data_IF_217349025545
#
_entry.id   IF_217349025545
#
_cell.length_a   1.000
_cell.length_b   1.000
_cell.length_c   1.000
_cell.angle_alpha   90.00
_cell.angle_beta   90.00
_cell.angle_gamma   90.00
#
_symmetry.space_group_name_H-M   'P 1'
#
loop_
_entity.id
_entity.type
_entity.pdbx_description
1 polymer ?
#
# COMPACT_ATOMS: atom_id res chain seq x y z
N UNK A 1 14.06 8.53 11.28
CA UNK A 1 14.64 9.40 12.34
C UNK A 1 16.44 8.37 11.57
N UNK A 2 16.98 7.73 11.51
CA UNK A 2 18.15 7.41 11.37
C UNK A 2 18.61 7.37 10.34
N UNK A 3 17.94 5.91 9.45
CA UNK A 3 17.97 6.59 8.20
C UNK A 3 17.35 7.65 6.92
N UNK A 4 16.81 8.70 8.05
CA UNK A 4 17.14 10.00 7.12
C UNK A 4 18.13 11.38 7.15
N UNK A 5 18.42 10.56 8.65
CA UNK A 5 20.36 11.20 8.47
C UNK A 5 21.06 10.88 7.59
N UNK A 6 21.12 9.46 7.58
CA UNK A 6 22.32 9.08 6.60
C UNK A 6 21.98 9.53 5.37
N UNK A 7 20.52 10.05 4.88
CA UNK A 7 20.50 10.26 3.66
C UNK A 7 21.24 11.84 3.14
N UNK A 8 20.85 12.85 4.67
CA UNK A 8 21.46 14.18 4.60
C UNK A 8 23.14 13.54 4.17
N UNK A 9 23.84 12.68 4.39
CA UNK A 9 25.08 13.34 4.46
C UNK A 9 25.38 12.10 3.03
N UNK A 10 24.55 11.98 2.32
CA UNK A 10 24.51 11.44 0.47
C UNK A 10 24.54 12.80 -0.20
N UNK A 11 24.59 14.06 0.41
CA UNK A 11 24.08 15.01 -0.69
C UNK A 11 25.55 15.30 -1.89
N UNK A 12 26.38 14.36 -1.59
CA UNK A 12 27.28 14.46 -2.33
C UNK A 12 27.68 13.15 -3.97
N UNK A 13 27.73 13.60 -5.15
CA UNK A 13 27.66 12.57 -6.21
C UNK A 13 28.30 11.17 -5.35
N UNK A 14 29.53 11.54 -4.68
CA UNK A 14 30.29 9.64 -4.77
C UNK A 14 29.97 9.05 -3.61
N UNK A 15 28.82 9.69 -2.75
CA UNK A 15 28.43 8.93 -1.85
C UNK A 15 26.80 8.31 -1.52
N UNK A 16 26.33 7.81 -2.74
CA UNK A 16 25.27 7.29 -3.06
C UNK A 16 25.08 5.99 -2.34
N UNK A 17 26.23 5.77 -1.68
CA UNK A 17 26.26 4.33 -0.93
C UNK A 17 25.35 4.60 0.13
N UNK A 18 25.50 5.71 1.18
CA UNK A 18 25.07 6.21 1.97
C UNK A 18 23.57 6.68 2.01
N UNK A 19 22.95 6.68 0.99
CA UNK A 19 21.43 6.71 0.17
C UNK A 19 20.90 5.40 0.15
N UNK A 20 21.52 4.62 -0.24
CA UNK A 20 21.30 3.36 0.03
C UNK A 20 21.32 2.66 1.43
N UNK A 21 22.07 2.87 2.14
CA UNK A 21 22.15 2.11 3.48
C UNK A 21 20.74 3.09 4.39
N UNK A 22 21.00 4.47 4.00
CA UNK A 22 20.13 5.19 4.51
C UNK A 22 18.57 4.81 3.97
N UNK A 23 18.08 4.12 3.18
CA UNK A 23 16.70 3.82 2.23
C UNK A 23 17.02 2.13 2.79
N UNK A 24 17.90 1.15 2.97
CA UNK A 24 18.07 -0.16 3.91
C UNK A 24 17.07 0.18 5.13
N UNK A 25 17.95 1.26 6.00
CA UNK A 25 17.40 1.28 7.62
C UNK A 25 15.89 1.81 7.36
N UNK A 26 15.27 2.83 6.15
CA UNK A 26 13.88 3.37 6.51
C UNK A 26 13.19 2.21 6.03
N UNK A 27 13.28 1.32 4.80
CA UNK A 27 12.53 0.32 4.71
C UNK A 27 12.57 -1.01 5.40
N UNK A 28 13.37 -1.35 6.50
CA UNK A 28 13.56 -2.11 7.35
C UNK A 28 12.66 -1.51 8.58
N UNK A 29 12.65 -0.57 9.02
CA UNK A 29 11.47 0.33 9.60
C UNK A 29 10.21 0.20 9.21
N UNK A 30 9.83 0.39 8.23
CA UNK A 30 8.63 0.21 7.24
C UNK A 30 7.82 -0.65 7.73
N UNK A 31 8.43 -1.74 7.95
CA UNK A 31 7.79 -2.96 8.38
C UNK A 31 7.25 -3.38 9.96
N UNK A 32 7.53 -2.43 10.61
CA UNK A 32 7.10 -2.14 12.10
C UNK A 32 5.91 -0.82 12.07
N UNK A 33 6.11 -0.09 10.90
CA UNK A 33 5.18 1.04 11.53
C UNK A 33 4.16 1.05 10.82
N UNK A 34 3.68 -0.21 9.65
CA UNK A 34 2.76 -0.71 8.59
C UNK A 34 2.01 -0.86 9.60
N UNK A 35 2.69 -1.75 10.86
CA UNK A 35 1.21 -2.43 11.57
C UNK A 35 1.13 -1.47 12.91
N UNK A 36 1.72 -0.44 13.18
CA UNK A 36 1.91 0.23 14.43
C UNK A 36 -0.02 0.67 14.80
N UNK A 37 -0.58 1.37 13.63
CA UNK A 37 -1.82 1.78 13.84
C UNK A 37 -2.85 0.71 14.18
N UNK A 38 -3.24 -0.78 13.58
CA UNK A 38 -3.67 -1.24 14.76
C UNK A 38 -3.61 -1.44 15.37
N UNK A 39 -2.67 -2.10 16.57
CA UNK A 39 -1.52 -2.19 17.99
C UNK A 39 -2.23 -1.06 18.69
N UNK A 40 -1.82 0.01 18.46
CA UNK A 40 -1.89 1.31 19.10
C UNK A 40 -3.78 1.49 19.03
N UNK A 41 -4.35 1.41 18.38
CA UNK A 41 -5.68 1.25 18.09
C UNK A 41 -6.32 0.24 19.36
N UNK A 42 -6.41 -1.05 18.89
CA UNK A 42 -6.47 -1.74 19.98
C UNK A 42 -5.92 -1.70 21.45
N UNK A 43 -4.61 -1.29 21.94
CA UNK A 43 -3.68 -0.72 23.02
C UNK A 43 -4.58 0.22 24.01
N UNK A 44 -5.31 1.37 22.85
CA UNK A 44 -5.48 2.81 23.62
C UNK A 44 -6.75 2.96 23.39
N UNK A 45 -7.84 2.33 22.28
CA UNK A 45 -8.88 2.69 22.50
C UNK A 45 -10.32 1.58 22.84
N UNK A 46 -11.34 2.41 23.14
CA UNK A 46 -11.98 0.97 23.20
C UNK A 46 -13.00 0.59 21.59
N UNK A 47 -13.58 -0.69 21.89
CA UNK A 47 -14.21 -1.60 21.09
C UNK A 47 -15.28 -0.34 19.51
N UNK A 48 -15.90 0.52 20.12
CA UNK A 48 -16.71 1.38 19.71
C UNK A 48 -15.25 2.54 18.44
N UNK A 49 -13.98 2.65 18.90
CA UNK A 49 -13.34 3.67 18.73
C UNK A 49 -12.04 3.14 17.83
N UNK A 50 -12.18 2.12 18.08
CA UNK A 50 -11.02 1.04 17.67
C UNK A 50 -10.61 1.12 15.61
N UNK A 51 -11.73 0.95 15.56
CA UNK A 51 -11.88 1.39 13.79
C UNK A 51 -11.88 2.50 13.46
N UNK A 52 -11.49 3.70 14.13
CA UNK A 52 -11.91 4.89 13.61
C UNK A 52 -10.01 5.36 13.94
N UNK A 53 -9.44 5.11 14.97
CA UNK A 53 -7.98 5.39 15.29
C UNK A 53 -7.19 4.60 14.28
N UNK A 54 -7.30 3.58 14.17
CA UNK A 54 -6.88 3.16 13.10
C UNK A 54 -6.92 3.39 11.67
N UNK A 55 -7.80 3.53 11.52
CA UNK A 55 -8.53 4.00 9.82
C UNK A 55 -7.49 5.73 9.67
N UNK A 56 -7.39 6.32 10.70
CA UNK A 56 -6.89 7.96 10.91
C UNK A 56 -5.49 7.69 10.45
N UNK A 57 -4.76 6.33 11.24
CA UNK A 57 -3.02 6.07 11.23
C UNK A 57 -2.85 5.92 9.91
N UNK A 58 -3.86 4.78 9.35
CA UNK A 58 -3.52 4.10 7.81
C UNK A 58 -3.90 5.59 6.82
N UNK A 59 -5.12 6.33 7.03
CA UNK A 59 -4.71 7.54 6.43
C UNK A 59 -3.72 8.38 6.14
N UNK A 60 -2.96 8.16 7.40
CA UNK A 60 -1.51 8.82 7.95
C UNK A 60 -0.26 8.69 6.91
N UNK A 61 -0.23 6.88 6.75
CA UNK A 61 0.33 6.39 5.37
C UNK A 61 0.13 7.21 4.42
N UNK A 62 -1.07 6.82 4.06
CA UNK A 62 -1.46 7.20 2.57
C UNK A 62 -1.29 9.06 2.14
N UNK A 63 -1.19 9.48 3.11
CA UNK A 63 -1.22 10.82 3.19
C UNK A 63 0.27 11.06 2.76
N UNK A 64 1.50 10.42 3.94
CA UNK A 64 2.77 10.59 3.80
C UNK A 64 3.21 10.22 1.97
N UNK A 65 2.76 8.99 1.59
CA UNK A 65 2.99 8.60 0.18
C UNK A 65 2.24 9.62 -0.71
N UNK A 66 1.20 10.12 -0.63
CA UNK A 66 0.65 11.82 -1.28
C UNK A 66 1.60 12.48 -1.55
N UNK A 67 2.21 13.09 -0.48
CA UNK A 67 3.34 14.15 -0.06
C UNK A 67 4.43 13.42 -0.84
N UNK A 68 5.09 12.33 -0.61
CA UNK A 68 5.96 11.44 -1.66
C UNK A 68 5.89 11.40 -3.13
N UNK A 69 4.94 11.56 -3.79
CA UNK A 69 4.61 11.93 -5.30
C UNK A 69 5.11 13.97 -5.26
N UNK A 70 4.30 14.57 -4.72
CA UNK A 70 4.13 15.62 -4.69
C UNK A 70 5.13 17.01 -4.47
N UNK A 71 6.26 16.59 -3.02
CA UNK A 71 7.51 17.17 -2.65
C UNK A 71 8.41 16.77 -3.94
N UNK A 72 9.23 15.92 -4.03
CA UNK A 72 10.42 16.01 -4.76
C UNK A 72 10.21 16.36 -6.02
N UNK A 73 9.26 16.19 -7.23
CA UNK A 73 9.16 16.94 -8.23
C UNK A 73 9.32 18.52 -8.06
N UNK A 74 8.56 19.34 -6.93
CA UNK A 74 8.30 20.66 -6.57
C UNK A 74 9.87 21.02 -5.86
N UNK A 75 10.73 20.29 -5.42
CA UNK A 75 11.76 20.57 -4.94
C UNK A 75 12.97 20.12 -5.43
N UNK A 76 13.00 19.34 -6.44
CA UNK A 76 14.19 18.88 -7.26
C UNK A 76 13.68 19.20 -8.97
N UNK A 77 13.85 20.27 -9.43
CA UNK A 77 13.13 20.24 -10.71
C UNK A 77 15.05 19.67 -11.82
N UNK A 78 14.50 19.55 -12.20
CA UNK A 78 15.38 18.72 -13.32
C UNK A 78 16.07 19.75 -14.36
N UNK A 79 17.14 20.30 -13.82
CA UNK A 79 18.05 21.81 -14.57
C UNK A 79 19.37 21.38 -14.74
N UNK A 80 19.70 21.22 -15.85
CA UNK A 80 21.16 20.47 -16.09
C UNK A 80 22.05 21.39 -15.28
N UNK A 81 22.05 22.03 -14.38
CA UNK A 81 22.83 22.21 -13.52
C UNK A 81 22.93 21.04 -12.11
N UNK A 82 23.91 20.64 -11.84
CA UNK A 82 24.17 19.63 -11.03
C UNK A 82 24.43 20.15 -9.48
N UNK A 83 24.57 21.36 -9.79
CA UNK A 83 24.70 22.12 -7.90
C UNK A 83 23.41 22.60 -7.38
N UNK A 84 22.06 22.64 -8.80
CA UNK A 84 21.08 23.08 -8.04
C UNK A 84 19.97 21.34 -8.11
N UNK A 85 20.42 20.73 -8.84
CA UNK A 85 19.79 19.74 -8.19
C UNK A 85 19.98 19.00 -6.95
N UNK A 86 21.28 19.08 -6.58
CA UNK A 86 22.14 18.58 -5.29
C UNK A 86 21.53 19.65 -3.81
N UNK A 87 21.58 21.00 -4.29
CA UNK A 87 20.42 21.52 -3.56
C UNK A 87 19.15 21.39 -3.11
N UNK A 88 18.74 20.97 -4.24
CA UNK A 88 17.25 20.45 -3.92
C UNK A 88 17.05 19.35 -3.07
N UNK A 89 18.02 18.26 -3.62
CA UNK A 89 18.21 16.68 -2.79
C UNK A 89 17.97 17.18 -1.60
N UNK A 90 19.57 17.82 -1.42
CA UNK A 90 19.91 18.34 0.39
C UNK A 90 18.20 18.78 1.10
N UNK A 91 18.22 19.47 0.66
CA UNK A 91 17.07 20.45 1.06
C UNK A 91 15.91 19.67 1.68
N UNK A 92 15.40 18.54 0.76
CA UNK A 92 14.72 17.37 0.66
C UNK A 92 14.95 16.63 1.84
N UNK A 93 16.37 16.15 1.58
CA UNK A 93 16.87 15.31 2.98
C UNK A 93 16.63 15.63 4.36
N UNK A 94 17.31 17.04 4.35
CA UNK A 94 17.02 17.81 5.85
C UNK A 94 15.53 18.07 6.06
N UNK A 95 14.81 18.58 5.32
CA UNK A 95 13.26 18.94 5.78
C UNK A 95 12.80 17.33 6.47
N UNK A 96 12.88 16.15 6.08
CA UNK A 96 12.99 14.62 5.88
C UNK A 96 13.34 14.37 7.48
N UNK A 97 14.88 14.72 7.87
CA UNK A 97 15.29 14.45 8.61
C UNK A 97 14.77 15.17 10.22
N UNK A 98 14.88 16.52 10.11
CA UNK A 98 14.27 17.43 10.85
C UNK A 98 13.13 17.31 11.20
N UNK A 99 11.63 16.70 10.19
CA UNK A 99 10.02 16.21 10.22
C UNK A 99 10.13 14.77 11.12
N UNK A 100 11.23 14.11 10.91
CA UNK A 100 11.28 12.62 11.54
C UNK A 100 11.89 12.45 12.82
N UNK A 101 12.75 13.59 13.31
CA UNK A 101 13.30 14.43 14.39
C UNK A 101 12.49 14.51 15.35
N UNK A 102 11.70 15.92 14.75
CA UNK A 102 10.12 16.33 15.53
C UNK A 102 9.82 15.30 16.23
N UNK A 103 8.95 14.23 14.76
CA UNK A 103 8.07 13.40 15.64
C UNK A 103 8.60 12.48 16.61
N UNK A 104 9.94 12.19 16.42
CA UNK A 104 10.66 11.13 17.48
C UNK A 104 10.25 11.94 18.43
N UNK A 105 10.75 13.17 19.18
CA UNK A 105 10.71 13.99 20.26
C UNK A 105 9.50 14.11 20.79
N UNK A 106 8.25 14.20 19.88
CA UNK A 106 7.10 13.72 20.14
C UNK A 106 6.46 13.05 21.26
N UNK A 107 6.60 11.97 20.31
CA UNK A 107 6.51 10.67 20.64
C UNK A 107 7.37 10.12 21.79
N UNK A 108 8.61 10.12 21.79
CA UNK A 108 9.14 10.13 23.19
C UNK A 108 8.63 10.79 24.29
N UNK A 109 8.33 12.28 24.30
CA UNK A 109 7.98 12.92 25.43
C UNK A 109 6.42 12.71 26.11
N UNK A 110 5.50 12.75 24.99
CA UNK A 110 4.19 13.08 24.87
C UNK A 110 3.50 11.20 24.64
N UNK A 111 4.17 10.15 24.14
CA UNK A 111 3.41 9.17 23.97
C UNK A 111 3.60 8.12 25.36
N UNK A 112 3.08 7.93 26.11
CA UNK A 112 3.07 7.06 26.98
C UNK A 112 3.25 5.53 26.38
N UNK A 113 3.91 4.49 27.01
CA UNK A 113 4.33 2.85 26.30
C UNK A 113 2.56 2.40 26.23
N UNK A 114 1.63 2.63 27.34
CA UNK A 114 0.36 1.47 27.36
C UNK A 114 -0.66 2.51 28.40
N UNK A 115 -1.34 2.46 28.28
CA UNK A 115 -2.29 2.63 29.46
C UNK A 115 -2.20 1.97 30.81
N UNK A 116 -2.64 2.56 31.87
CA UNK A 116 -2.24 1.92 33.45
C UNK A 116 -3.81 0.79 33.77
N UNK A 117 -4.65 0.77 32.59
CA UNK A 117 -6.10 0.11 32.57
C UNK A 117 -5.97 -0.48 31.54
N UNK A 118 -6.13 -1.85 30.78
CA UNK A 118 -6.47 -2.55 30.20
C UNK A 118 -7.86 -1.54 29.65
N UNK A 119 -8.18 -0.89 28.17
CA UNK A 119 -9.24 -0.38 27.42
C UNK A 119 -10.24 -1.77 27.43
N UNK A 120 -10.42 -2.59 27.18
CA UNK A 120 -10.96 -3.74 26.60
C UNK A 120 -10.95 -4.93 27.62
N UNK A 121 -11.95 -6.09 27.48
CA UNK A 121 -11.99 -7.57 27.83
C UNK A 121 -11.10 -8.16 26.80
N UNK A 122 -11.02 -7.96 25.92
CA UNK A 122 -10.03 -8.38 24.89
C UNK A 122 -8.62 -8.04 25.02
N UNK A 123 -8.02 -7.09 25.46
CA UNK A 123 -6.78 -6.46 25.91
C UNK A 123 -6.57 -7.07 27.20
N UNK A 124 -7.46 -7.19 28.08
CA UNK A 124 -7.53 -7.89 29.26
C UNK A 124 -6.72 -9.34 28.74
N UNK A 125 -8.01 -10.30 27.89
CA UNK A 125 -7.53 -11.48 27.43
C UNK A 125 -6.22 -11.54 26.63
N UNK A 126 -6.04 -10.84 25.98
CA UNK A 126 -4.66 -10.63 25.37
C UNK A 126 -3.45 -10.75 26.00
N UNK A 127 -3.46 -9.72 27.28
CA UNK A 127 -2.48 -9.33 28.19
C UNK A 127 -2.08 -10.80 29.36
N UNK A 128 -3.56 -11.08 29.61
CA UNK A 128 -3.56 -13.10 30.09
C UNK A 128 -3.00 -14.35 29.66
N UNK A 129 -3.57 -13.98 28.12
CA UNK A 129 -3.45 -15.24 27.21
C UNK A 129 -2.19 -15.26 26.41
N UNK A 130 -1.04 -14.51 26.48
CA UNK A 130 0.22 -14.20 25.93
C UNK A 130 0.98 -15.14 26.16
N UNK A 131 0.56 -16.64 25.54
CA UNK A 131 1.68 -17.27 25.08
C UNK A 131 1.88 -16.97 23.55
N UNK A 132 2.66 -16.24 23.98
CA UNK A 132 3.77 -16.05 22.54
C UNK A 132 4.28 -17.54 22.37
N UNK A 133 3.70 -18.46 22.03
CA UNK A 133 4.34 -19.87 20.92
C UNK A 133 4.64 -19.43 19.64
N UNK A 134 5.99 -19.17 19.53
CA UNK A 134 6.46 -19.04 18.11
C UNK A 134 6.10 -20.76 17.19
N UNK A 135 5.39 -21.59 17.92
CA UNK A 135 4.98 -22.49 17.03
C UNK A 135 3.57 -22.61 17.18
N UNK A 136 2.92 -22.15 17.73
CA UNK A 136 1.37 -21.61 16.96
C UNK A 136 1.28 -20.58 16.33
N UNK A 137 2.23 -19.37 15.69
CA UNK A 137 2.59 -18.40 14.74
C UNK A 137 2.79 -19.48 13.67
N UNK A 138 3.65 -20.40 13.82
CA UNK A 138 4.20 -21.02 12.64
C UNK A 138 2.90 -21.85 11.87
N UNK A 139 2.65 -22.56 12.45
CA UNK A 139 1.15 -23.37 12.60
C UNK A 139 0.72 -22.62 11.93
N UNK A 140 -0.04 -21.55 12.18
CA UNK A 140 -0.84 -20.94 11.69
C UNK A 140 -0.51 -20.24 10.27
N UNK A 141 1.17 -19.95 10.18
CA UNK A 141 1.58 -19.86 8.71
C UNK A 141 1.34 -20.94 7.97
N UNK A 142 1.72 -22.17 8.40
CA UNK A 142 1.29 -23.42 7.39
C UNK A 142 0.13 -23.58 6.78
N UNK A 143 -0.67 -23.36 7.97
CA UNK A 143 -2.33 -23.54 7.88
C UNK A 143 -2.62 -22.58 6.79
N UNK A 144 -2.54 -21.23 6.05
CA UNK A 144 -2.77 -20.15 5.44
C UNK A 144 -2.21 -20.58 4.24
N UNK A 145 -0.76 -20.70 4.18
CA UNK A 145 -0.35 -21.35 3.08
C UNK A 145 -1.41 -22.69 1.77
N UNK A 146 -1.63 -23.78 3.30
CA UNK A 146 -1.82 -24.58 2.36
C UNK A 146 -3.73 -24.34 2.48
N UNK A 147 -4.32 -23.10 2.67
CA UNK A 147 -5.41 -22.61 1.93
C UNK A 147 -5.65 -22.06 0.32
N UNK A 148 -5.93 -23.52 -0.33
CA UNK A 148 -6.46 -22.88 -1.49
C UNK A 148 -6.52 -21.43 -1.91
N UNK A 149 -8.31 -20.79 -1.45
CA UNK A 149 -8.99 -19.48 -1.46
C UNK A 149 -7.90 -18.80 -1.18
N UNK A 150 -7.00 -19.07 0.08
CA UNK A 150 -6.55 -17.90 0.44
C UNK A 150 -4.72 -17.51 -0.86
N UNK A 151 -4.67 -18.45 -0.82
CA UNK A 151 -3.42 -18.64 -2.23
C UNK A 151 -3.63 -18.09 -2.95
N UNK A 152 -4.85 -18.21 -4.08
CA UNK A 152 -5.08 -17.35 -5.09
C UNK A 152 -5.31 -15.81 -4.77
N UNK A 153 -6.06 -16.04 -3.43
CA UNK A 153 -6.25 -14.29 -3.06
C UNK A 153 -4.73 -13.72 -2.98
N UNK A 154 -3.58 -14.67 -2.44
CA UNK A 154 -2.96 -13.74 -2.09
C UNK A 154 -1.74 -13.60 -3.65
N UNK A 155 -1.86 -14.59 -4.59
CA UNK A 155 -1.29 -14.27 -5.60
C UNK A 155 -2.06 -13.29 -6.64
N UNK A 156 -3.41 -12.94 -6.58
CA UNK A 156 -4.15 -12.11 -7.35
C UNK A 156 -4.09 -10.69 -6.97
N UNK A 157 -3.84 -10.45 -5.45
CA UNK A 157 -3.59 -9.55 -4.61
C UNK A 157 -2.37 -8.47 -4.82
N UNK A 158 -0.99 -9.51 -4.85
CA UNK A 158 -0.02 -9.52 -4.96
C UNK A 158 0.02 -8.93 -6.83
N UNK A 159 -0.41 -9.64 -7.62
CA UNK A 159 -0.21 -8.80 -9.06
C UNK A 159 -1.12 -7.70 -8.88
N UNK A 160 -2.40 -7.59 -8.25
CA UNK A 160 -2.70 -5.72 -8.36
C UNK A 160 -1.90 -4.99 -7.58
N UNK A 161 -1.42 -4.74 -6.80
CA UNK A 161 -0.97 -3.75 -6.00
C UNK A 161 -0.03 -3.97 -5.96
N UNK A 162 0.91 -5.13 -6.62
CA UNK A 162 2.40 -4.60 -7.13
C UNK A 162 2.47 -3.99 -8.66
N UNK A 163 1.58 -4.45 -9.22
CA UNK A 163 1.17 -3.11 -10.24
C UNK A 163 0.85 -1.91 -10.27
N UNK A 164 0.05 -1.49 -9.11
CA UNK A 164 0.20 -0.06 -8.91
C UNK A 164 1.57 0.13 -7.77
N UNK A 165 2.48 -0.62 -7.39
CA UNK A 165 3.22 -0.06 -6.99
C UNK A 165 4.64 0.22 -8.16
N UNK A 166 4.45 -0.51 -9.17
CA UNK A 166 5.54 -0.38 -10.45
C UNK A 166 5.07 0.82 -10.88
N UNK A 167 3.65 0.93 -11.36
CA UNK A 167 3.15 2.05 -12.17
C UNK A 167 3.73 3.94 -11.30
N UNK A 168 3.77 3.45 -9.51
CA UNK A 168 3.64 4.47 -9.14
C UNK A 168 5.19 4.95 -8.76
N UNK A 169 5.59 4.04 -9.17
CA UNK A 169 7.22 4.43 -9.01
C UNK A 169 8.34 5.10 -10.04
N UNK A 170 7.29 4.26 -11.47
CA UNK A 170 8.17 4.52 -12.48
C UNK A 170 7.47 5.86 -13.22
N UNK A 171 6.09 6.36 -12.36
CA UNK A 171 5.04 7.72 -12.68
C UNK A 171 5.75 8.58 -13.32
N UNK A 172 6.89 8.95 -12.89
CA UNK A 172 7.14 10.35 -12.81
C UNK A 172 8.38 9.99 -14.38
N UNK A 173 8.86 9.09 -14.69
CA UNK A 173 9.69 8.91 -15.72
C UNK A 173 8.82 8.95 -17.21
N UNK A 174 7.31 8.00 -16.98
CA UNK A 174 6.60 7.81 -17.98
C UNK A 174 5.85 9.03 -18.20
N UNK A 175 5.70 9.99 -17.20
CA UNK A 175 5.17 11.26 -17.80
C UNK A 175 5.90 12.40 -18.30
N UNK A 176 7.19 11.84 -18.08
CA UNK A 176 7.96 13.31 -18.17
C UNK A 176 8.35 12.71 -19.98
N UNK A 177 8.18 11.31 -20.19
CA UNK A 177 8.49 11.21 -21.65
C UNK A 177 7.95 11.59 -22.48
N UNK A 178 6.39 11.29 -22.41
CA UNK A 178 4.93 12.20 -23.28
C UNK A 178 5.12 13.66 -22.96
N UNK A 179 5.49 14.44 -22.01
CA UNK A 179 5.60 15.75 -21.19
C UNK A 179 6.82 16.20 -20.69
N UNK A 180 7.61 16.76 -21.64
CA UNK A 180 9.00 17.13 -21.07
C UNK A 180 9.27 18.29 -19.48
N UNK A 181 8.45 19.55 -19.86
CA UNK A 181 8.11 19.87 -19.28
C UNK A 181 7.34 20.30 -17.95
N UNK A 182 6.58 19.09 -17.58
CA UNK A 182 5.39 18.86 -17.22
C UNK A 182 5.85 18.00 -15.55
N UNK A 183 6.89 18.00 -15.29
CA UNK A 183 7.16 17.08 -13.78
C UNK A 183 6.33 17.57 -12.72
N UNK A 184 6.05 18.88 -12.42
CA UNK A 184 5.15 19.58 -11.57
C UNK A 184 3.50 18.39 -11.71
N UNK A 185 3.05 18.52 -12.82
CA UNK A 185 1.92 17.69 -13.21
C UNK A 185 2.34 16.51 -13.10
N UNK A 186 3.62 15.87 -13.19
CA UNK A 186 4.07 14.41 -12.85
C UNK A 186 3.32 13.63 -11.22
N UNK A 187 4.02 15.11 -10.60
CA UNK A 187 3.86 14.97 -9.06
C UNK A 187 2.50 15.34 -8.76
N UNK A 188 2.05 15.68 -9.31
CA UNK A 188 0.03 15.88 -9.33
C UNK A 188 -0.78 14.97 -9.93
N UNK A 189 -0.61 14.02 -10.89
CA UNK A 189 -0.69 13.07 -11.43
C UNK A 189 -0.99 11.92 -10.03
N UNK A 190 0.44 11.92 -9.59
CA UNK A 190 0.99 10.48 -8.55
C UNK A 190 0.08 11.05 -7.04
N UNK A 191 -0.66 12.43 -6.92
CA UNK A 191 -1.17 12.78 -5.74
C UNK A 191 -2.27 12.58 -6.07
N UNK A 192 -2.72 12.79 -7.24
CA UNK A 192 -4.41 12.53 -7.57
C UNK A 192 -4.72 11.00 -7.47
N UNK A 193 -3.70 10.16 -7.79
CA UNK A 193 -4.05 8.61 -7.72
C UNK A 193 -4.14 8.31 -6.40
N UNK A 194 -2.89 8.92 -5.47
CA UNK A 194 -3.86 8.22 -3.96
C UNK A 194 -4.79 8.62 -3.56
N UNK A 195 -5.13 9.88 -3.85
CA UNK A 195 -5.76 10.77 -2.87
C UNK A 195 -7.44 9.69 -3.56
N UNK A 196 -7.69 9.42 -4.88
CA UNK A 196 -8.78 9.08 -5.34
C UNK A 196 -8.62 7.46 -5.11
N UNK A 197 -7.25 7.07 -4.94
CA UNK A 197 -7.54 5.90 -4.29
C UNK A 197 -7.89 6.13 -2.84
N UNK A 198 -7.91 6.36 -2.35
CA UNK A 198 -7.92 6.77 -0.65
C UNK A 198 -9.72 6.86 -0.76
N UNK A 199 -10.70 7.45 -1.30
CA UNK A 199 -11.78 8.10 -1.59
C UNK A 199 -12.64 6.28 -2.33
N UNK A 200 -11.56 5.55 -2.85
CA UNK A 200 -12.08 4.33 -3.62
C UNK A 200 -11.94 3.39 -2.61
N UNK A 201 -10.81 3.40 -1.31
CA UNK A 201 -10.82 2.34 -0.22
C UNK A 201 -11.96 2.51 0.53
N UNK A 202 -12.32 3.91 0.79
CA UNK A 202 -13.89 3.84 1.65
C UNK A 202 -15.02 4.07 1.16
N UNK A 203 -14.72 4.13 0.06
CA UNK A 203 -16.49 3.72 -0.99
C UNK A 203 -16.49 2.10 -1.19
N UNK A 204 -15.31 1.53 -1.39
CA UNK A 204 -15.58 0.04 -1.40
C UNK A 204 -15.99 -0.94 -0.66
N UNK A 205 -14.77 -0.05 0.58
CA UNK A 205 -15.65 -0.78 2.26
C UNK A 205 -16.79 -0.43 2.63
N UNK A 206 -17.28 0.22 2.11
CA UNK A 206 -18.59 0.65 2.33
C UNK A 206 -19.61 -0.14 1.83
N UNK A 207 -19.82 -0.60 0.38
CA UNK A 207 -20.34 -1.42 -0.59
C UNK A 207 -19.96 -2.14 0.08
N UNK A 208 -19.34 -2.86 0.66
CA UNK A 208 -18.83 -4.41 1.54
C UNK A 208 -19.62 -4.50 2.53
N UNK A 209 -19.26 -3.50 3.13
CA UNK A 209 -20.65 -3.88 4.69
C UNK A 209 -22.09 -3.40 4.51
N UNK A 210 -22.30 -3.06 3.64
CA UNK A 210 -23.60 -3.53 2.83
C UNK A 210 -24.42 -4.48 2.06
N UNK A 211 -23.48 -4.75 1.16
CA UNK A 211 -23.52 -6.13 0.20
C UNK A 211 -23.47 -7.49 0.86
N UNK A 212 -22.36 -7.16 2.04
CA UNK A 212 -21.71 -8.80 2.41
C UNK A 212 -21.33 -9.98 1.04
N UNK A 213 -21.10 -9.52 0.21
CA UNK A 213 -20.39 -10.07 -1.46
C UNK A 213 -19.57 -9.47 -1.56
N UNK A 214 -18.72 -10.21 -0.68
CA UNK A 214 -17.11 -9.77 -0.87
C UNK A 214 -16.16 -10.47 -2.06
N UNK A 215 -16.24 -11.96 -2.18
CA UNK A 215 -15.84 -12.23 -3.85
C UNK A 215 -16.38 -11.38 -4.92
N UNK A 216 -17.68 -11.36 -4.72
CA UNK A 216 -18.39 -10.80 -6.30
C UNK A 216 -18.17 -9.10 -6.14
N UNK A 217 -17.43 -7.60 -5.02
CA UNK A 217 -17.47 -6.94 -5.21
C UNK A 217 -15.40 -6.52 -5.28
N UNK A 218 -15.14 -7.90 -4.76
CA UNK A 218 -13.52 -8.24 -5.06
C UNK A 218 -13.20 -8.05 -6.62
N UNK A 219 -14.25 -8.93 -7.20
CA UNK A 219 -13.66 -9.20 -8.78
C UNK A 219 -14.38 -7.59 -9.53
N UNK A 220 -15.77 -7.43 -8.93
CA UNK A 220 -15.74 -6.15 -9.71
C UNK A 220 -14.46 -5.00 -9.70
N UNK A 221 -14.22 -4.93 -8.84
CA UNK A 221 -13.17 -3.98 -8.34
C UNK A 221 -11.65 -4.19 -9.18
N UNK A 222 -11.65 -5.44 -9.15
CA UNK A 222 -10.23 -6.02 -9.78
C UNK A 222 -10.51 -5.85 -11.53
N UNK A 223 -11.92 -6.54 -12.04
CA UNK A 223 -12.11 -5.60 -13.34
C UNK A 223 -12.16 -4.36 -13.69
N UNK A 224 -12.62 -3.52 -13.04
CA UNK A 224 -12.72 -1.98 -13.14
C UNK A 224 -11.04 -1.60 -12.84
N UNK A 225 -10.04 -2.30 -12.03
CA UNK A 225 -8.87 -1.71 -11.98
C UNK A 225 -8.02 -2.19 -13.33
N UNK A 226 -8.44 -3.47 -13.56
CA UNK A 226 -8.14 -3.57 -15.28
C UNK A 226 -8.55 -2.78 -16.53
N UNK A 227 -9.98 -2.35 -16.46
CA UNK A 227 -9.97 -1.77 -17.51
C UNK A 227 -9.62 -0.11 -17.21
N UNK A 228 -9.61 0.47 -16.07
CA UNK A 228 -8.63 1.82 -15.83
C UNK A 228 -7.46 1.71 -16.04
N UNK A 229 -6.38 0.39 -16.40
CA UNK A 229 -5.59 0.64 -16.55
C UNK A 229 -5.13 0.20 -18.38
N UNK A 230 -5.77 -0.72 -18.69
CA UNK A 230 -6.01 -0.47 -20.32
C UNK A 230 -6.30 1.44 -20.89
N UNK A 231 -7.26 1.73 -20.05
CA UNK A 231 -7.73 3.46 -20.64
C UNK A 231 -6.17 3.98 -20.19
N UNK A 232 -5.70 3.55 -18.94
CA UNK A 232 -4.30 4.68 -18.88
C UNK A 232 -3.38 4.53 -20.07
N UNK A 233 -2.97 2.98 -20.05
CA UNK A 233 -2.08 3.02 -21.15
C UNK A 233 -2.35 3.40 -22.65
N UNK A 234 -3.99 3.26 -23.11
CA UNK A 234 -4.04 4.07 -24.23
C UNK A 234 -4.31 5.83 -24.38
N UNK A 235 -4.88 6.36 -23.04
CA UNK A 235 -4.86 7.73 -22.86
C UNK A 235 -3.70 8.59 -22.64
N UNK A 236 -2.26 7.94 -22.36
CA UNK A 236 -0.94 8.60 -22.13
C UNK A 236 -0.29 9.19 -23.51
N UNK A 237 -0.67 8.33 -24.92
CA UNK A 237 -0.50 8.48 -26.18
C UNK A 237 -1.71 9.60 -26.75
N UNK A 238 -2.47 10.32 -26.09
CA UNK A 238 -3.15 11.28 -26.33
C UNK A 238 -2.83 12.11 -26.39
N UNK A 239 -1.98 13.21 -25.41
CA UNK A 239 -0.94 14.27 -25.26
C UNK A 239 -1.57 14.96 -24.81
N UNK A 240 -2.83 14.53 -24.32
CA UNK A 240 -3.74 15.93 -23.18
C UNK A 240 -3.05 15.51 -21.56
N UNK A 241 -2.81 16.31 -21.02
CA UNK A 241 -2.30 16.03 -19.67
C UNK A 241 -3.75 15.51 -19.05
N UNK A 242 -4.88 16.62 -19.51
CA UNK A 242 -6.23 16.32 -18.37
C UNK A 242 -7.02 15.19 -18.47
N UNK A 243 -6.86 14.03 -19.98
CA UNK A 243 -7.22 12.93 -20.35
C UNK A 243 -6.26 11.73 -19.08
N UNK A 244 -4.61 12.40 -18.92
CA UNK A 244 -4.16 11.98 -18.29
C UNK A 244 -4.70 11.57 -16.83
N UNK A 245 -4.88 13.10 -16.15
CA UNK A 245 -5.41 13.32 -15.02
C UNK A 245 -6.84 12.01 -15.09
N UNK A 246 -7.56 12.26 -15.36
CA UNK A 246 -9.18 11.67 -15.48
C UNK A 246 -8.71 10.19 -15.41
N UNK A 247 -7.84 9.39 -16.92
CA UNK A 247 -7.75 8.20 -16.57
C UNK A 247 -6.88 7.55 -15.19
N UNK A 248 -5.88 8.34 -14.92
CA UNK A 248 -5.04 8.05 -13.21
C UNK A 248 -6.19 7.91 -11.87
N UNK A 249 -7.13 9.07 -12.21
CA UNK A 249 -8.25 9.06 -11.05
C UNK A 249 -8.70 7.60 -10.84
N UNK A 250 -9.08 7.10 -12.25
CA UNK A 250 -10.07 6.05 -12.39
C UNK A 250 -8.88 4.86 -11.96
N UNK A 251 -8.08 4.67 -12.87
CA UNK A 251 -6.74 3.59 -11.97
C UNK A 251 -6.71 3.37 -10.40
N UNK A 252 -5.96 4.90 -10.20
CA UNK A 252 -5.80 5.03 -8.80
C UNK A 252 -7.14 4.59 -7.46
N UNK A 253 -8.90 4.92 -7.63
CA UNK A 253 -9.85 4.67 -7.14
C UNK A 253 -10.23 2.87 -6.93
N UNK A 254 -9.44 2.09 -8.02
CA UNK A 254 -9.82 1.15 -8.12
C UNK A 254 -9.19 -0.13 -7.23
N UNK A 255 -8.09 0.52 -8.07
CA UNK A 255 -6.26 -0.05 -7.78
C UNK A 255 -6.08 -0.32 -6.17
N UNK A 256 -6.07 1.43 -5.97
CA UNK A 256 -6.12 1.14 -4.36
C UNK A 256 -7.61 0.95 -3.51
N UNK A 257 -9.02 0.85 -3.88
CA UNK A 257 -9.98 0.11 -3.52
C UNK A 257 -9.63 -1.18 -2.93
N UNK A 258 -9.32 -1.48 -4.50
CA UNK A 258 -8.89 -3.20 -3.96
C UNK A 258 -7.68 -3.27 -2.87
N UNK A 259 -7.57 -2.85 -2.32
CA UNK A 259 -6.07 -2.75 -1.11
C UNK A 259 -7.36 -3.20 -0.50
N UNK A 260 -8.24 -2.34 -0.01
CA UNK A 260 -9.18 -2.68 1.44
C UNK A 260 -10.51 -3.91 1.36
N UNK A 261 -10.80 -4.19 0.05
CA UNK A 261 -11.45 -5.43 -0.09
C UNK A 261 -10.99 -6.82 -0.27
N UNK A 262 -9.65 -6.29 -0.71
CA UNK A 262 -8.67 -7.77 -0.55
C UNK A 262 -8.27 -8.22 0.90
N UNK A 263 -8.18 -7.22 2.05
CA UNK A 263 -8.18 -7.64 3.25
C UNK A 263 -9.09 -8.13 3.55
N UNK A 264 -10.44 -7.89 3.72
CA UNK A 264 -11.46 -7.93 3.93
C UNK A 264 -11.80 -9.53 3.53
N UNK A 265 -11.66 -9.68 1.91
CA UNK A 265 -11.67 -11.00 1.69
C UNK A 265 -10.71 -12.37 2.09
N UNK A 266 -9.87 -11.38 2.50
CA UNK A 266 -8.57 -12.09 3.37
C UNK A 266 -8.86 -12.44 4.75
N UNK A 267 -9.47 -11.73 5.62
CA UNK A 267 -10.13 -12.08 6.74
C UNK A 267 -11.08 -12.93 6.54
N UNK A 268 -11.88 -12.99 5.68
CA UNK A 268 -13.32 -14.06 5.54
C UNK A 268 -12.15 -15.51 5.35
N UNK A 269 -11.50 -15.61 4.28
CA UNK A 269 -11.24 -16.97 3.93
C UNK A 269 -10.08 -17.73 5.10
N UNK A 270 -9.36 -16.35 5.77
CA UNK A 270 -8.05 -17.17 6.65
C UNK A 270 -9.54 -17.37 8.18
N UNK A 271 -10.50 -16.80 8.35
CA UNK A 271 -11.08 -17.52 9.78
C UNK A 271 -10.83 -18.80 10.29
N UNK A 272 -10.29 -19.33 11.58
CA UNK A 272 -10.30 -18.74 12.68
C UNK A 272 -8.73 -17.87 12.76
N UNK A 273 -8.04 -18.03 11.87
CA UNK A 273 -6.52 -17.28 11.81
C UNK A 273 -6.47 -16.00 12.14
N UNK A 274 -5.41 -15.42 12.73
CA UNK A 274 -5.00 -14.22 13.20
C UNK A 274 -5.37 -13.39 12.07
N UNK A 275 -6.21 -12.12 11.82
CA UNK A 275 -6.05 -11.18 10.60
C UNK A 275 -4.69 -10.71 10.72
N UNK A 276 -3.87 -10.55 11.66
CA UNK A 276 -2.45 -10.14 11.67
C UNK A 276 -1.18 -11.04 11.37
N UNK A 277 -1.45 -12.34 11.05
CA UNK A 277 -0.65 -13.10 10.47
C UNK A 277 -1.27 -12.77 8.60
N UNK A 278 -2.55 -13.25 8.35
CA UNK A 278 -3.05 -13.00 6.92
C UNK A 278 -2.13 -11.80 6.59
N UNK A 279 -3.00 -10.72 7.01
CA UNK A 279 -1.92 -9.37 6.61
C UNK A 279 -0.61 -9.27 6.09
N UNK A 280 -0.12 -9.70 7.26
CA UNK A 280 1.20 -9.91 6.95
C UNK A 280 1.73 -10.74 5.82
N UNK A 281 1.14 -11.65 5.18
CA UNK A 281 1.62 -12.53 4.14
C UNK A 281 1.21 -11.91 3.13
N UNK A 282 -0.06 -11.03 3.02
CA UNK A 282 -0.50 -10.16 1.77
C UNK A 282 0.45 -9.00 1.38
N UNK A 283 0.87 -8.51 2.75
CA UNK A 283 2.15 -7.20 2.49
C UNK A 283 3.69 -7.88 2.12
N UNK A 284 3.56 -8.98 2.54
CA UNK A 284 4.94 -9.48 2.03
C UNK A 284 5.28 -9.83 0.47
N UNK A 285 3.93 -10.36 0.34
CA UNK A 285 3.58 -11.01 -1.24
C UNK A 285 3.91 -9.79 -2.25
N UNK A 286 3.00 -8.51 -1.69
CA UNK A 286 2.81 -7.57 -2.50
C UNK A 286 3.86 -6.40 -2.86
N UNK A 287 5.14 -7.11 -1.60
CA UNK A 287 6.66 -6.68 -1.91
C UNK A 287 7.45 -6.86 -3.15
N UNK A 288 6.75 -8.91 -2.95
CA UNK A 288 7.73 -9.29 -3.86
C UNK A 288 7.53 -9.09 -4.96
N UNK A 289 6.23 -9.01 -5.39
CA UNK A 289 5.36 -8.43 -6.45
C UNK A 289 5.86 -7.24 -7.27
N UNK A 290 5.83 -5.94 -6.35
CA UNK A 290 6.08 -4.93 -6.41
C UNK A 290 7.78 -4.67 -6.98
N UNK A 291 8.30 -5.57 -6.45
CA UNK A 291 9.91 -5.63 -6.50
C UNK A 291 9.82 -5.93 -7.96
N UNK A 292 9.09 -6.91 -8.20
CA UNK A 292 9.60 -8.01 -9.82
C UNK A 292 9.21 -7.21 -10.71
N UNK A 293 7.95 -6.35 -10.87
CA UNK A 293 6.82 -5.98 -11.84
C UNK A 293 7.19 -4.66 -11.71
N UNK A 294 7.61 -3.70 -10.67
CA UNK A 294 8.80 -2.38 -11.27
C UNK A 294 10.07 -2.72 -12.07
N UNK A 295 10.71 -4.02 -11.78
CA UNK A 295 12.15 -3.96 -12.51
C UNK A 295 11.58 -4.53 -13.91
N UNK A 296 10.70 -5.48 -14.19
CA UNK A 296 10.40 -5.78 -15.62
C UNK A 296 9.76 -4.45 -16.22
N UNK A 297 8.97 -3.91 -15.81
CA UNK A 297 8.16 -2.63 -16.42
C UNK A 297 9.23 -1.72 -16.82
N UNK A 298 10.61 -1.56 -15.77
CA UNK A 298 11.46 -0.59 -16.05
C UNK A 298 12.46 -1.08 -17.34
N UNK A 299 12.95 -2.43 -17.52
CA UNK A 299 13.61 -2.85 -18.30
C UNK A 299 12.37 -2.78 -19.94
N UNK A 300 11.03 -3.39 -19.45
CA UNK A 300 10.35 -2.99 -21.43
C UNK A 300 10.16 -1.70 -21.28
N UNK A 301 10.04 -0.23 -20.52
CA UNK A 301 10.23 0.97 -21.03
C UNK A 301 11.17 1.44 -21.74
N UNK A 302 12.36 1.12 -20.98
CA UNK A 302 13.60 1.23 -21.59
C UNK A 302 13.65 0.54 -23.16
N UNK A 303 13.26 -0.78 -23.24
CA UNK A 303 13.22 -1.54 -23.86
C UNK A 303 12.24 -1.25 -25.66
N UNK A 304 11.27 -0.59 -25.13
CA UNK A 304 10.06 -0.91 -26.01
C UNK A 304 9.10 0.32 -26.12
N UNK A 305 9.12 0.80 -25.06
CA UNK A 305 8.15 2.19 -24.72
C UNK A 305 7.44 1.71 -23.57
N UNK A 306 6.81 2.59 -22.99
CA UNK A 306 5.64 2.53 -21.85
C UNK A 306 4.14 1.92 -22.24
N UNK A 307 3.77 2.20 -23.85
CA UNK A 307 2.30 1.31 -23.85
C UNK A 307 2.82 0.25 -23.67
N UNK A 308 4.24 -1.14 -24.39
CA UNK A 308 3.98 -2.24 -23.63
C UNK A 308 4.78 -2.43 -22.39
N UNK A 309 5.15 -1.57 -21.84
CA UNK A 309 5.04 -1.66 -20.25
C UNK A 309 3.87 -1.95 -19.80
N UNK A 310 2.96 -1.06 -19.69
CA UNK A 310 1.65 -1.11 -19.65
C UNK A 310 0.87 -1.89 -19.69
N UNK A 311 0.93 -2.21 -21.12
CA UNK A 311 -0.12 -4.00 -21.79
C UNK A 311 0.48 -5.11 -20.79
N UNK A 312 1.98 -4.99 -20.46
CA UNK A 312 2.32 -6.05 -19.46
C UNK A 312 1.28 -6.05 -18.55
N UNK A 313 1.65 -5.10 -17.51
CA UNK A 313 1.05 -4.83 -16.12
C UNK A 313 -0.82 -5.20 -16.61
N UNK A 314 -1.41 -4.89 -17.26
CA UNK A 314 -2.29 -5.10 -17.98
C UNK A 314 -2.76 -6.64 -17.95
N UNK A 315 -1.68 -7.42 -18.97
CA UNK A 315 -1.35 -9.13 -18.72
C UNK A 315 -1.43 -9.63 -17.60
N UNK A 316 -0.81 -9.04 -16.77
CA UNK A 316 -0.52 -9.35 -15.27
C UNK A 316 -2.11 -9.71 -14.55
N UNK A 317 -2.91 -7.99 -14.62
CA UNK A 317 -4.01 -7.59 -14.30
C UNK A 317 -5.21 -8.76 -14.85
N UNK A 318 -5.48 -8.80 -16.18
CA UNK A 318 -5.83 -10.14 -16.50
C UNK A 318 -5.67 -11.46 -15.84
N UNK A 319 -4.57 -12.36 -15.88
CA UNK A 319 -4.34 -12.95 -15.18
C UNK A 319 -4.55 -13.35 -13.79
N UNK A 320 -4.69 -11.84 -12.48
CA UNK A 320 -5.07 -11.69 -11.61
C UNK A 320 -6.60 -11.66 -11.32
N UNK A 321 -7.39 -11.38 -12.31
CA UNK A 321 -9.04 -11.32 -12.63
C UNK A 321 -8.65 -12.89 -12.39
N UNK A 322 -8.61 -13.27 -13.67
CA UNK A 322 -9.26 -14.91 -13.90
C UNK A 322 -8.91 -15.53 -12.48
N UNK A 323 -8.00 -15.54 -11.97
CA UNK A 323 -7.35 -15.89 -10.22
C UNK A 323 -8.22 -15.86 -9.23
N UNK A 324 -8.75 -14.75 -9.17
CA UNK A 324 -9.96 -13.82 -8.30
C UNK A 324 -11.15 -14.61 -8.53
N UNK A 325 -11.10 -14.51 -10.04
CA UNK A 325 -12.83 -15.52 -10.16
C UNK A 325 -12.88 -16.96 -9.76
N UNK A 326 -11.44 -17.57 -9.93
CA UNK A 326 -10.93 -18.80 -9.00
C UNK A 326 -11.53 -18.95 -7.72
N UNK A 327 -11.21 -18.02 -6.83
CA UNK A 327 -11.33 -18.28 -5.43
C UNK A 327 -12.95 -18.72 -5.13
N UNK A 328 -12.67 -19.68 -4.70
CA UNK A 328 -13.90 -20.42 -3.70
C UNK A 328 -15.14 -19.47 -2.88
N UNK A 329 -16.09 -19.27 -2.89
CA UNK A 329 -17.16 -18.42 -2.61
C UNK A 329 -17.30 -18.71 -0.78
N UNK A 330 -16.59 -19.70 -0.27
CA UNK A 330 -16.37 -20.37 1.12
C UNK A 330 -16.10 -19.12 1.79
N UNK A 331 -17.23 -18.36 2.71
CA UNK A 331 -17.18 -17.23 3.51
C UNK A 331 -17.28 -17.50 4.71
N UNK A 332 -15.95 -18.36 5.56
CA UNK A 332 -15.84 -18.56 6.60
C UNK A 332 -16.13 -18.11 7.94
N UNK A 333 -16.15 -17.36 7.72
CA UNK A 333 -16.70 -16.07 8.82
C UNK A 333 -18.29 -16.01 9.35
N UNK A 334 -18.65 -15.63 7.78
CA UNK A 334 -20.17 -15.58 7.68
C UNK A 334 -21.07 -17.11 8.05
N UNK A 335 -20.54 -18.19 7.71
CA UNK A 335 -20.84 -19.17 8.05
C UNK A 335 -20.90 -19.97 9.02
N UNK A 336 -19.75 -19.31 10.10
CA UNK A 336 -19.72 -19.35 11.61
C UNK A 336 -20.76 -18.49 12.31
N UNK A 337 -21.48 -17.38 12.42
CA UNK A 337 -21.82 -16.57 12.48
C UNK A 337 -23.45 -17.01 12.21
N UNK A 338 -23.69 -17.48 11.13
CA UNK A 338 -25.17 -17.97 10.94
C UNK A 338 -24.89 -19.33 11.30
N UNK A 339 -23.77 -20.49 11.75
CA UNK A 339 -24.27 -21.11 12.52
C UNK A 339 -24.42 -20.96 14.08
N UNK A 340 -24.10 -19.79 14.50
CA UNK A 340 -24.11 -19.25 15.84
C UNK A 340 -25.48 -18.51 16.62
N UNK A 341 -25.95 -17.62 15.09
CA UNK A 341 -27.49 -17.50 15.51
C UNK A 341 -28.19 -18.67 15.16
N UNK A 342 -28.29 -19.58 15.21
CA UNK A 342 -29.40 -21.03 14.53
C UNK A 342 -29.29 -21.44 16.13
N UNK A 343 -28.41 -21.46 16.69
CA UNK A 343 -28.09 -22.26 18.27
C UNK A 343 -28.28 -21.30 19.04
N UNK A 344 -28.22 -19.74 19.11
CA UNK A 344 -29.09 -19.02 20.06
C UNK A 344 -30.53 -18.87 19.75
#
# INVERSE_FOLDING_TARGET
MIGAWFKVASSSPDRFYMTMLGQTIAASSQVFILNLPARLAAVWFGPSEVSTACSIGVFGNQFGVALGFLLPPLLVQDTGDLYAISAGLSRMFYATAISSTLVFILIYYFVKPSPPLPPSLAQANQRSTSSNDPKNFVKSLWRLVYNYGFLLLLLSYGMNVGSFYAISTLLNQIILEHFPDNAVDAGRIGLTIVLAGMVGSVVCGFILDRTHLFKETTLVVYGCSLVGMVVYAFTLSCGHILVVYLSAILLGFFMNGYLAVGYELAAELTYPESEGTSSGMLNAVVQVFGIVFTLIYGCINNAAGDKKANLFLAGTLVLGTFLTAMIPSDLRRQAAQEKKSLVN
#
